data_IF_123571583160
#
_entry.id   IF_123571583160
#
_cell.length_a   1.000
_cell.length_b   1.000
_cell.length_c   1.000
_cell.angle_alpha   90.00
_cell.angle_beta   90.00
_cell.angle_gamma   90.00
#
_symmetry.space_group_name_H-M   'P 1'
#
loop_
_entity.id
_entity.type
_entity.pdbx_description
1 polymer ?
#
# COMPACT_ATOMS: atom_id res chain seq x y z
N UNK A 1 44.14 -1.28 -80.20
CA UNK A 1 43.52 -0.42 -80.75
C UNK A 1 43.15 0.24 -80.24
N UNK A 2 44.11 1.56 -79.53
CA UNK A 2 44.61 2.42 -81.20
C UNK A 2 42.96 2.75 -81.78
N UNK A 3 42.51 4.08 -81.20
CA UNK A 3 42.41 6.07 -80.60
C UNK A 3 40.77 6.35 -80.60
N UNK A 4 41.25 7.26 -80.03
CA UNK A 4 40.66 8.65 -78.70
C UNK A 4 39.53 9.21 -78.54
N UNK A 5 39.96 10.29 -77.93
CA UNK A 5 40.19 11.71 -77.60
C UNK A 5 38.53 11.92 -77.94
N UNK A 6 37.54 13.59 -76.75
CA UNK A 6 38.36 14.23 -76.82
C UNK A 6 37.20 15.80 -75.78
N UNK A 7 37.41 16.59 -75.25
CA UNK A 7 36.99 17.54 -74.62
C UNK A 7 35.37 18.37 -75.03
N UNK A 8 34.92 19.30 -74.05
CA UNK A 8 35.15 20.34 -73.48
C UNK A 8 34.66 20.27 -72.58
N UNK A 9 33.99 20.79 -70.99
CA UNK A 9 34.67 22.10 -70.61
C UNK A 9 33.86 22.74 -69.28
N UNK A 10 35.56 23.07 -68.79
CA UNK A 10 35.34 24.40 -67.62
C UNK A 10 34.15 25.26 -67.41
N UNK A 11 33.55 25.37 -65.84
CA UNK A 11 33.41 26.41 -65.33
C UNK A 11 34.10 26.36 -64.04
N UNK A 12 34.91 27.00 -63.38
CA UNK A 12 35.05 27.59 -62.19
C UNK A 12 33.96 28.70 -61.64
N UNK A 13 33.34 27.97 -60.56
CA UNK A 13 33.30 29.19 -59.31
C UNK A 13 34.01 28.97 -57.98
N UNK A 14 35.15 29.85 -57.64
CA UNK A 14 35.30 30.41 -56.05
C UNK A 14 34.39 30.88 -55.62
N UNK A 15 34.30 30.72 -54.41
CA UNK A 15 33.97 31.38 -53.30
C UNK A 15 33.74 31.04 -52.00
N UNK A 16 34.80 31.16 -50.97
CA UNK A 16 34.61 31.19 -49.41
C UNK A 16 33.89 30.17 -49.04
N UNK A 17 34.69 30.09 -48.04
CA UNK A 17 34.72 29.60 -46.19
C UNK A 17 33.68 29.98 -45.35
N UNK A 18 33.28 29.52 -44.28
CA UNK A 18 33.18 29.62 -43.14
C UNK A 18 33.37 28.26 -42.36
N UNK A 19 33.63 27.87 -40.73
CA UNK A 19 34.06 26.45 -40.73
C UNK A 19 32.85 26.62 -39.51
N UNK A 20 31.62 26.31 -39.15
CA UNK A 20 31.36 25.87 -37.63
C UNK A 20 31.57 24.95 -36.61
N UNK A 21 32.48 25.08 -36.01
CA UNK A 21 32.78 24.28 -35.14
C UNK A 21 31.99 25.12 -33.32
N UNK A 22 30.72 24.36 -32.81
CA UNK A 22 30.55 24.34 -31.63
C UNK A 22 29.44 23.13 -31.63
N UNK A 23 29.77 21.74 -31.00
CA UNK A 23 30.37 21.77 -29.83
C UNK A 23 29.87 22.14 -28.81
N UNK A 24 29.41 20.86 -27.67
CA UNK A 24 28.86 21.08 -26.18
C UNK A 24 27.27 22.19 -26.73
N UNK A 25 26.42 21.15 -26.83
CA UNK A 25 25.33 20.75 -25.75
C UNK A 25 24.70 19.47 -25.24
N UNK A 26 24.93 18.55 -25.04
CA UNK A 26 24.31 17.67 -24.49
C UNK A 26 24.19 18.04 -22.99
N UNK A 27 22.64 18.68 -23.14
CA UNK A 27 22.03 18.60 -21.32
C UNK A 27 21.45 17.65 -21.66
N UNK A 28 22.09 16.71 -20.72
CA UNK A 28 21.45 15.43 -19.91
C UNK A 28 20.17 16.37 -19.16
N UNK A 29 18.54 15.82 -20.05
CA UNK A 29 17.88 16.44 -19.20
C UNK A 29 17.13 14.96 -18.19
N UNK A 30 17.95 15.19 -17.30
CA UNK A 30 17.30 14.31 -16.06
C UNK A 30 15.60 13.83 -15.96
N UNK A 31 15.02 13.41 -16.73
CA UNK A 31 13.66 12.64 -17.25
C UNK A 31 13.10 12.58 -15.81
N UNK A 32 13.25 12.65 -14.55
CA UNK A 32 12.58 12.43 -13.41
C UNK A 32 12.00 13.66 -12.48
N UNK A 33 12.56 15.22 -13.18
CA UNK A 33 11.89 16.03 -12.22
C UNK A 33 10.97 16.32 -12.98
N UNK A 34 9.82 16.33 -13.21
CA UNK A 34 8.35 16.16 -12.44
C UNK A 34 8.51 17.85 -12.55
N UNK A 35 7.97 18.78 -13.08
CA UNK A 35 7.79 20.20 -12.52
C UNK A 35 6.76 19.95 -12.04
N UNK A 36 6.77 20.68 -10.47
CA UNK A 36 5.34 20.64 -9.92
C UNK A 36 4.71 21.80 -10.28
N UNK A 37 3.42 21.55 -10.23
CA UNK A 37 2.29 22.45 -10.87
C UNK A 37 2.29 23.11 -9.65
N UNK A 38 1.80 24.59 -9.56
CA UNK A 38 1.31 25.23 -8.51
C UNK A 38 -0.14 25.38 -8.78
N UNK A 39 -1.17 24.59 -7.92
CA UNK A 39 -2.00 24.01 -7.98
C UNK A 39 -2.87 25.12 -7.22
N UNK A 40 -3.67 26.15 -7.24
CA UNK A 40 -4.46 25.97 -5.97
C UNK A 40 -5.67 25.02 -5.80
N UNK A 41 -5.38 25.17 -4.39
CA UNK A 41 -5.70 24.44 -3.24
C UNK A 41 -7.42 24.36 -3.68
N UNK A 42 -8.30 25.59 -3.95
CA UNK A 42 -9.73 25.77 -4.72
C UNK A 42 -10.13 24.85 -5.59
N UNK A 43 -9.07 24.79 -6.36
CA UNK A 43 -8.98 23.29 -7.87
C UNK A 43 -9.69 22.24 -8.01
N UNK A 44 -8.89 21.62 -6.42
CA UNK A 44 -9.16 20.09 -6.34
C UNK A 44 -10.24 19.82 -5.25
N UNK A 45 -10.62 19.13 -6.55
CA UNK A 45 -12.01 18.66 -5.72
C UNK A 45 -11.94 17.42 -4.68
N UNK A 46 -12.90 17.70 -3.64
CA UNK A 46 -13.00 16.77 -2.51
C UNK A 46 -13.71 15.52 -2.92
N UNK A 47 -13.13 14.81 -2.47
CA UNK A 47 -13.88 12.99 -2.51
C UNK A 47 -14.70 13.08 -1.89
N UNK A 48 -15.85 12.90 -2.52
CA UNK A 48 -17.67 13.15 -2.41
C UNK A 48 -17.52 11.92 -1.06
N UNK A 49 -18.12 12.34 -0.03
CA UNK A 49 -18.49 11.60 1.24
C UNK A 49 -19.90 10.93 0.86
N UNK A 50 -19.52 9.42 0.72
CA UNK A 50 -21.24 8.78 0.97
C UNK A 50 -21.91 8.59 2.06
N UNK A 51 -22.76 9.37 1.81
CA UNK A 51 -24.14 8.66 2.81
C UNK A 51 -24.02 7.08 3.36
N UNK A 52 -24.72 6.91 4.68
CA UNK A 52 -24.72 5.59 4.77
C UNK A 52 -25.51 4.84 3.49
N UNK A 53 -27.05 5.58 3.05
CA UNK A 53 -27.69 4.66 2.79
C UNK A 53 -27.36 4.42 1.08
N UNK A 54 -26.63 5.56 0.34
CA UNK A 54 -25.73 5.37 -0.59
C UNK A 54 -24.62 3.97 -0.61
N UNK A 55 -24.00 4.27 0.46
CA UNK A 55 -23.36 2.62 0.59
C UNK A 55 -23.44 1.36 0.98
N UNK A 56 -24.87 1.35 1.53
CA UNK A 56 -25.78 0.37 1.58
C UNK A 56 -26.45 -0.47 0.51
N UNK A 57 -26.60 0.10 -0.61
CA UNK A 57 -27.34 0.23 -1.91
C UNK A 57 -26.24 0.03 -2.73
N UNK A 58 -24.82 0.37 -2.33
CA UNK A 58 -23.68 -0.23 -3.48
C UNK A 58 -22.85 -1.78 -2.40
N UNK A 59 -23.28 -1.78 -1.60
CA UNK A 59 -23.07 -3.43 -0.77
C UNK A 59 -24.46 -4.57 -1.39
N UNK A 60 -25.78 -3.48 -1.73
CA UNK A 60 -26.85 -4.64 -1.92
C UNK A 60 -26.44 -4.75 -3.46
N UNK A 61 -25.98 -3.69 -4.45
CA UNK A 61 -25.82 -4.07 -5.16
C UNK A 61 -24.22 -4.94 -5.71
N UNK A 62 -23.50 -4.89 -5.02
CA UNK A 62 -22.60 -6.22 -4.81
C UNK A 62 -22.88 -7.56 -4.79
N UNK A 63 -24.16 -7.68 -4.36
CA UNK A 63 -24.68 -9.10 -3.98
C UNK A 63 -24.20 -8.99 -2.25
N UNK A 64 -23.90 -8.34 -1.70
CA UNK A 64 -23.76 -8.62 -0.12
C UNK A 64 -24.75 -8.09 0.19
N UNK A 65 -25.06 -8.59 1.70
CA UNK A 65 -26.15 -8.52 2.87
C UNK A 65 -25.53 -7.56 3.81
N UNK A 66 -26.06 -6.34 3.90
CA UNK A 66 -25.35 -5.17 4.89
C UNK A 66 -25.93 -5.62 6.55
N UNK A 67 -27.21 -6.34 6.57
CA UNK A 67 -27.54 -6.99 7.57
C UNK A 67 -26.83 -7.96 8.44
N UNK A 68 -26.12 -8.67 7.82
CA UNK A 68 -25.37 -10.20 7.89
C UNK A 68 -24.42 -10.20 8.76
N UNK A 69 -23.49 -9.18 8.83
CA UNK A 69 -22.60 -8.68 9.17
C UNK A 69 -22.76 -7.78 10.57
N UNK A 70 -24.10 -7.27 10.81
CA UNK A 70 -24.34 -6.50 12.14
C UNK A 70 -23.88 -7.20 13.13
N UNK A 71 -23.25 -6.82 13.73
CA UNK A 71 -22.62 -7.64 15.22
C UNK A 71 -24.22 -7.90 15.81
N UNK A 72 -24.98 -8.56 16.01
CA UNK A 72 -26.25 -8.88 16.81
C UNK A 72 -25.57 -8.67 18.77
N UNK A 73 -26.29 -7.66 18.89
CA UNK A 73 -25.76 -7.20 20.26
C UNK A 73 -25.97 -8.06 21.16
N UNK A 74 -24.60 -8.36 22.11
CA UNK A 74 -25.13 -10.09 22.93
C UNK A 74 -25.56 -9.65 24.08
N UNK A 75 -26.63 -8.00 24.12
CA UNK A 75 -27.77 -7.80 24.81
C UNK A 75 -29.14 -8.97 24.48
N UNK A 76 -29.54 -9.00 23.21
CA UNK A 76 -30.83 -9.48 22.50
C UNK A 76 -31.03 -11.16 22.80
N UNK A 77 -30.01 -11.90 22.80
CA UNK A 77 -30.28 -13.25 22.82
C UNK A 77 -29.49 -13.61 23.96
N UNK A 78 -29.86 -14.27 25.09
CA UNK A 78 -30.89 -15.52 25.14
C UNK A 78 -31.79 -15.30 26.83
N UNK A 79 -32.70 -14.98 27.11
CA UNK A 79 -33.11 -15.41 28.34
C UNK A 79 -33.82 -16.95 27.90
N UNK A 80 -33.43 -18.21 29.40
CA UNK A 80 -33.86 -19.38 28.66
C UNK A 80 -33.21 -20.59 28.01
N UNK A 81 -32.22 -20.30 28.36
CA UNK A 81 -31.11 -22.05 28.20
C UNK A 81 -30.74 -22.42 29.67
N UNK A 82 -31.20 -21.69 30.72
CA UNK A 82 -31.56 -22.39 31.98
C UNK A 82 -32.38 -23.73 32.40
N UNK A 83 -33.42 -23.94 31.56
CA UNK A 83 -34.40 -25.12 32.29
C UNK A 83 -34.22 -26.39 31.21
N UNK A 84 -33.13 -26.50 30.37
CA UNK A 84 -32.95 -28.00 29.87
C UNK A 84 -32.06 -28.64 29.96
N UNK A 85 -31.22 -28.14 30.88
CA UNK A 85 -29.32 -28.25 31.43
C UNK A 85 -29.66 -29.14 32.26
N UNK A 86 -30.93 -29.58 33.02
CA UNK A 86 -30.59 -30.70 34.40
C UNK A 86 -31.45 -31.55 33.83
N UNK A 87 -31.94 -31.84 33.18
CA UNK A 87 -32.23 -33.64 32.27
C UNK A 87 -31.36 -34.24 31.59
N UNK A 88 -30.44 -33.29 30.99
CA UNK A 88 -28.90 -33.76 30.50
C UNK A 88 -28.08 -34.30 31.34
N UNK A 89 -27.68 -33.61 32.69
CA UNK A 89 -26.78 -33.66 33.62
C UNK A 89 -27.13 -34.73 34.20
N UNK A 90 -28.73 -35.48 34.23
CA UNK A 90 -28.90 -36.82 34.91
C UNK A 90 -29.04 -37.96 33.68
N UNK A 91 -28.71 -37.97 32.22
CA UNK A 91 -28.72 -39.11 31.48
C UNK A 91 -27.40 -40.57 31.86
N UNK A 92 -27.75 -41.75 32.09
CA UNK A 92 -26.70 -42.74 32.73
C UNK A 92 -25.64 -43.54 31.53
N UNK A 93 -25.86 -42.78 30.15
CA UNK A 93 -24.72 -43.23 29.06
C UNK A 93 -23.77 -42.02 28.52
N UNK A 94 -23.86 -40.61 29.55
CA UNK A 94 -21.88 -39.58 29.59
C UNK A 94 -21.52 -40.43 29.81
N UNK A 95 -20.40 -40.38 28.80
CA UNK A 95 -18.94 -40.67 29.24
C UNK A 95 -18.27 -39.14 29.96
N UNK A 96 -18.26 -39.53 31.56
CA UNK A 96 -17.99 -38.71 32.21
C UNK A 96 -15.99 -38.84 32.45
N UNK A 97 -15.59 -38.97 31.12
CA UNK A 97 -14.08 -38.84 31.12
C UNK A 97 -14.35 -37.97 29.89
N UNK A 98 -14.05 -36.81 29.94
CA UNK A 98 -13.99 -35.61 29.37
C UNK A 98 -11.75 -36.14 29.53
N UNK A 99 -11.50 -36.39 28.22
CA UNK A 99 -10.26 -36.61 28.02
C UNK A 99 -9.79 -34.95 28.06
N UNK A 100 -8.78 -34.53 28.79
CA UNK A 100 -8.14 -33.62 28.87
C UNK A 100 -7.82 -33.28 27.28
N UNK A 101 -8.23 -31.87 26.97
CA UNK A 101 -7.93 -31.20 25.96
C UNK A 101 -6.74 -31.12 25.88
N UNK A 102 -5.71 -31.67 25.46
CA UNK A 102 -4.28 -30.94 25.38
C UNK A 102 -4.23 -29.89 25.04
N UNK A 103 -3.63 -28.85 25.27
CA UNK A 103 -3.15 -27.72 25.29
C UNK A 103 -2.87 -27.43 23.72
N UNK A 104 -3.74 -26.82 23.06
CA UNK A 104 -3.20 -26.60 21.40
C UNK A 104 -1.62 -25.97 21.83
N UNK A 105 -0.81 -26.43 21.07
CA UNK A 105 0.47 -26.23 20.94
C UNK A 105 0.78 -24.99 21.21
N UNK A 106 1.71 -24.38 21.78
CA UNK A 106 2.03 -22.65 21.81
C UNK A 106 2.49 -22.01 20.43
N UNK A 107 1.78 -20.70 20.29
CA UNK A 107 2.09 -20.34 19.22
C UNK A 107 3.10 -19.74 18.78
N UNK A 108 4.20 -20.44 18.08
CA UNK A 108 5.80 -19.99 17.46
C UNK A 108 6.08 -18.76 17.25
N UNK A 109 6.51 -18.08 18.20
CA UNK A 109 6.87 -16.61 18.12
C UNK A 109 7.11 -15.98 16.62
N UNK A 110 7.02 -14.70 16.02
CA UNK A 110 7.28 -14.67 14.86
C UNK A 110 9.15 -14.43 15.06
N UNK A 111 10.12 -15.16 14.46
CA UNK A 111 11.87 -15.03 14.34
C UNK A 111 12.15 -13.76 13.58
N UNK A 112 12.56 -13.02 14.64
CA UNK A 112 13.23 -11.95 13.90
C UNK A 112 14.39 -12.06 12.59
N UNK A 113 14.59 -12.20 11.80
CA UNK A 113 16.00 -11.88 10.69
C UNK A 113 16.39 -10.77 11.04
N UNK A 114 18.04 -11.29 10.64
CA UNK A 114 19.25 -9.87 10.30
C UNK A 114 18.86 -8.84 9.40
N UNK A 115 18.64 -7.68 9.03
CA UNK A 115 18.44 -6.62 8.25
C UNK A 115 19.46 -6.66 7.32
N UNK A 116 21.02 -6.94 7.36
CA UNK A 116 22.16 -7.08 6.77
C UNK A 116 21.69 -6.85 5.07
N UNK A 117 21.20 -7.64 4.98
CA UNK A 117 20.73 -8.05 3.38
C UNK A 117 19.91 -7.14 2.54
N UNK A 118 19.62 -5.81 2.14
CA UNK A 118 18.89 -5.37 1.43
C UNK A 118 18.42 -5.35 0.11
N UNK A 119 16.93 -5.55 0.28
CA UNK A 119 16.63 -5.34 -1.28
C UNK A 119 16.89 -3.94 -2.24
N UNK A 120 17.01 -4.15 -3.27
CA UNK A 120 17.60 -3.20 -4.00
C UNK A 120 16.24 -2.40 -4.70
N UNK A 121 14.63 -2.75 -4.45
CA UNK A 121 13.60 -2.47 -4.56
C UNK A 121 12.54 -2.91 -3.38
N UNK A 122 11.94 -2.19 -3.13
CA UNK A 122 10.51 -2.31 -2.38
C UNK A 122 9.37 -2.34 -2.76
N UNK A 123 8.66 -3.25 -2.27
CA UNK A 123 6.71 -3.73 -3.30
C UNK A 123 5.75 -2.94 -2.61
N UNK A 124 5.64 -2.59 -1.42
CA UNK A 124 4.85 -1.99 -0.31
C UNK A 124 5.38 -1.27 0.62
N UNK A 125 4.33 -0.48 0.91
CA UNK A 125 4.74 0.40 2.86
C UNK A 125 3.30 0.71 3.23
N UNK A 126 3.80 0.01 4.33
CA UNK A 126 2.00 0.75 5.12
C UNK A 126 2.29 1.06 6.78
N UNK A 127 1.73 1.72 8.34
CA UNK A 127 1.98 1.95 8.75
C UNK A 127 0.74 0.98 9.58
N UNK A 128 1.38 -0.03 10.40
CA UNK A 128 -0.26 -0.89 11.31
C UNK A 128 -0.33 0.31 11.80
N UNK A 129 -1.25 -0.66 12.78
CA UNK A 129 -2.48 -0.08 14.06
C UNK A 129 -1.08 0.09 15.30
N UNK A 130 -0.53 -0.75 15.23
CA UNK A 130 0.67 -0.52 16.26
C UNK A 130 1.45 0.94 16.58
N UNK A 131 1.42 1.56 15.59
CA UNK A 131 2.37 2.82 14.65
C UNK A 131 3.33 2.39 14.52
N UNK A 132 3.65 1.23 14.30
CA UNK A 132 4.92 0.75 13.31
C UNK A 132 5.44 0.76 11.93
N UNK A 133 5.78 1.30 11.19
CA UNK A 133 5.85 1.22 9.54
C UNK A 133 6.46 -0.07 9.57
N UNK A 134 5.64 -0.55 8.75
CA UNK A 134 5.91 -2.20 7.68
C UNK A 134 6.23 -1.59 6.25
N UNK A 135 7.56 -2.20 5.70
CA UNK A 135 7.99 -2.12 4.53
C UNK A 135 8.28 -3.70 4.23
N UNK A 136 7.81 -3.86 2.88
CA UNK A 136 7.23 -5.47 2.18
C UNK A 136 8.55 -5.24 0.93
N UNK A 137 9.30 -6.33 0.91
CA UNK A 137 10.19 -6.72 -0.43
C UNK A 137 10.32 -8.41 -0.25
N UNK A 138 9.84 -8.55 -1.81
CA UNK A 138 9.73 -10.25 -2.04
C UNK A 138 8.90 -11.05 -0.63
N UNK A 139 9.60 -11.88 -0.46
CA UNK A 139 8.94 -12.81 0.94
C UNK A 139 9.27 -12.13 2.26
N UNK A 140 10.06 -10.75 2.43
CA UNK A 140 10.48 -9.74 3.48
C UNK A 140 9.72 -8.58 3.73
N UNK A 141 9.39 -8.69 5.05
CA UNK A 141 8.70 -7.10 5.70
C UNK A 141 9.88 -7.23 6.94
N UNK A 142 10.19 -5.84 6.35
CA UNK A 142 10.96 -4.79 7.64
C UNK A 142 10.07 -4.28 8.06
N UNK A 143 10.30 -3.85 9.67
CA UNK A 143 9.51 -3.25 10.89
C UNK A 143 10.30 -2.35 11.32
N UNK A 144 9.91 -0.92 11.18
CA UNK A 144 10.49 0.34 11.61
C UNK A 144 9.59 0.95 13.03
N UNK A 145 10.35 1.13 13.87
CA UNK A 145 9.47 1.56 15.10
C UNK A 145 10.47 2.80 15.92
N UNK A 146 10.04 3.34 16.69
CA UNK A 146 10.89 4.57 17.83
C UNK A 146 11.12 4.16 18.83
N UNK A 147 12.04 3.80 19.82
CA UNK A 147 12.08 3.64 21.47
C UNK A 147 12.89 4.51 22.03
N UNK A 148 12.30 5.04 22.38
CA UNK A 148 13.06 6.25 23.55
C UNK A 148 13.94 7.11 22.15
N UNK A 149 13.04 7.41 21.40
CA UNK A 149 13.68 8.67 20.00
C UNK A 149 14.29 7.38 19.23
N UNK A 150 14.76 6.82 19.48
CA UNK A 150 16.06 5.79 18.82
C UNK A 150 15.18 5.16 17.62
N UNK A 151 15.72 4.67 16.44
CA UNK A 151 15.27 4.22 15.51
C UNK A 151 15.34 3.01 15.49
N UNK A 152 14.63 1.60 16.05
CA UNK A 152 14.66 0.61 16.07
C UNK A 152 14.08 -0.04 15.01
N UNK A 153 14.53 -1.51 14.64
CA UNK A 153 14.48 -2.01 12.89
C UNK A 153 14.67 -3.60 13.01
N UNK A 154 13.90 -4.20 12.42
CA UNK A 154 13.97 -5.79 12.51
C UNK A 154 13.40 -5.97 11.31
N UNK A 155 13.86 -7.47 10.85
CA UNK A 155 13.00 -8.23 9.03
C UNK A 155 12.43 -9.55 9.83
N UNK A 156 11.44 -9.83 9.22
CA UNK A 156 10.84 -11.05 9.39
C UNK A 156 10.34 -11.59 7.84
N UNK A 157 9.93 -12.92 8.20
CA UNK A 157 9.07 -13.55 6.72
C UNK A 157 7.61 -12.89 6.78
N UNK A 158 6.92 -12.68 5.72
CA UNK A 158 6.04 -12.34 5.56
C UNK A 158 4.68 -13.05 6.10
N UNK A 159 5.46 -14.47 5.75
CA UNK A 159 4.14 -15.56 6.18
C UNK A 159 4.07 -15.68 7.87
N UNK A 160 5.14 -15.51 8.19
CA UNK A 160 5.63 -15.20 9.79
C UNK A 160 4.84 -14.13 11.03
N UNK A 161 5.01 -13.13 10.21
CA UNK A 161 4.48 -11.39 10.81
C UNK A 161 2.90 -11.46 10.62
N UNK A 162 2.70 -11.85 9.44
CA UNK A 162 1.11 -12.23 8.74
C UNK A 162 1.05 -13.39 8.62
N UNK A 163 0.32 -14.59 9.63
CA UNK A 163 0.28 -15.82 9.57
C UNK A 163 -1.05 -15.62 8.89
N UNK A 164 -1.01 -16.74 7.66
CA UNK A 164 -1.67 -17.14 6.56
C UNK A 164 -2.35 -15.95 5.69
N UNK A 165 -1.22 -15.31 5.23
CA UNK A 165 -0.40 -14.55 4.63
C UNK A 165 -0.33 -14.88 3.24
N UNK A 166 -0.14 -13.72 2.17
CA UNK A 166 0.66 -13.80 0.77
C UNK A 166 2.19 -13.81 1.21
N UNK A 167 2.30 -15.04 -0.07
CA UNK A 167 4.22 -14.54 -0.13
C UNK A 167 4.89 -13.72 -0.55
N UNK A 168 4.49 -12.88 -1.45
CA UNK A 168 4.36 -11.44 -1.96
C UNK A 168 3.35 -10.19 -1.73
N UNK A 169 3.49 -8.73 -1.71
CA UNK A 169 2.80 -7.84 -1.34
C UNK A 169 3.07 -6.82 -2.39
N UNK A 170 1.70 -6.60 -3.51
CA UNK A 170 1.91 -5.88 -4.47
C UNK A 170 2.04 -3.82 -3.69
N UNK A 171 0.53 -4.05 -3.05
CA UNK A 171 0.38 -2.84 -2.18
C UNK A 171 -0.19 -3.21 -0.59
N UNK A 172 -0.25 -2.45 0.03
CA UNK A 172 -0.49 -2.35 1.39
C UNK A 172 -1.08 -1.88 2.01
N UNK A 173 -2.26 -1.35 2.64
CA UNK A 173 -3.10 -0.27 3.02
C UNK A 173 -2.95 -0.85 4.69
N UNK A 174 -3.15 0.28 5.71
CA UNK A 174 -4.08 -0.13 6.78
C UNK A 174 -5.01 1.27 7.22
N UNK A 175 -6.46 0.99 7.83
CA UNK A 175 -7.19 1.42 8.14
C UNK A 175 -7.14 1.57 9.28
N UNK A 176 -6.52 2.96 10.30
CA UNK A 176 -5.92 3.66 11.50
C UNK A 176 -7.54 3.45 12.04
N UNK A 177 -8.49 3.82 11.74
CA UNK A 177 -9.82 3.72 12.84
C UNK A 177 -10.66 2.54 13.31
N UNK A 178 -10.14 1.41 12.18
CA UNK A 178 -10.64 0.23 12.30
C UNK A 178 -9.93 -0.94 12.80
N UNK A 179 -8.24 -0.05 12.92
CA UNK A 179 -7.25 -1.09 12.98
C UNK A 179 -6.79 -2.29 11.96
N UNK A 180 -7.68 -2.69 10.62
CA UNK A 180 -8.01 -3.44 10.08
C UNK A 180 -6.78 -3.26 8.59
N UNK A 181 -5.40 -3.69 8.83
CA UNK A 181 -4.66 -3.82 7.32
C UNK A 181 -4.65 -5.10 6.65
N UNK A 182 -4.69 -4.53 5.39
CA UNK A 182 -4.86 -5.50 4.18
C UNK A 182 -3.59 -5.49 3.35
N UNK A 183 -3.60 -6.48 3.19
CA UNK A 183 -2.25 -6.92 1.98
C UNK A 183 -2.86 -7.26 0.87
N UNK A 184 -2.22 -6.78 -0.60
CA UNK A 184 -2.47 -7.04 -2.04
C UNK A 184 -1.55 -8.31 -3.00
N UNK A 185 -1.80 -8.92 -2.88
CA UNK A 185 -1.21 -9.74 -3.93
C UNK A 185 -2.08 -9.94 -5.53
N UNK A 186 -1.43 -9.09 -6.01
CA UNK A 186 -2.07 -8.82 -7.20
C UNK A 186 -3.70 -8.01 -7.02
N UNK A 187 -4.69 -9.10 -6.84
CA UNK A 187 -5.69 -8.73 -7.03
C UNK A 187 -6.72 -9.18 -6.08
N UNK A 188 -5.69 -10.39 -4.96
CA UNK A 188 -6.36 -11.03 -3.92
C UNK A 188 -5.89 -10.26 -2.84
N UNK A 189 -6.90 -9.98 -1.96
CA UNK A 189 -7.29 -8.94 -0.95
C UNK A 189 -7.15 -9.91 0.42
N UNK A 190 -5.64 -9.62 1.17
CA UNK A 190 -5.39 -10.60 2.88
C UNK A 190 -5.98 -9.68 3.89
N UNK A 191 -6.86 -9.43 4.56
CA UNK A 191 -7.51 -8.66 5.90
C UNK A 191 -6.65 -9.38 7.36
N UNK A 192 -6.26 -8.66 7.88
CA UNK A 192 -5.73 -8.94 9.43
C UNK A 192 -5.61 -7.91 10.57
N UNK A 193 -5.68 -8.47 11.31
CA UNK A 193 -5.83 -7.28 12.51
C UNK A 193 -5.22 -8.15 13.11
N UNK A 194 -3.92 -6.96 13.91
CA UNK A 194 -2.97 -6.54 14.82
C UNK A 194 -3.45 -7.68 16.13
N UNK A 195 -2.77 -8.30 16.63
CA UNK A 195 -2.47 -9.49 18.25
C UNK A 195 -2.03 -8.63 19.05
N UNK A 196 -2.02 -7.99 20.37
CA UNK A 196 -1.27 -7.70 20.96
C UNK A 196 -0.58 -9.05 21.44
N UNK A 197 -1.18 -9.35 22.10
CA UNK A 197 -0.95 -10.73 22.95
C UNK A 197 0.00 -11.31 22.14
N UNK A 198 0.20 -11.72 20.77
CA UNK A 198 0.91 -12.50 20.03
C UNK A 198 1.76 -11.95 19.16
N UNK A 199 1.88 -10.52 19.15
CA UNK A 199 2.56 -9.75 18.89
C UNK A 199 2.57 -9.77 16.75
N UNK A 200 1.66 -10.24 16.26
CA UNK A 200 1.61 -10.42 14.89
C UNK A 200 0.53 -10.29 14.46
N UNK A 201 0.20 -10.23 12.91
CA UNK A 201 -0.91 -9.93 12.58
C UNK A 201 -1.48 -11.35 12.16
N UNK A 202 -2.83 -11.51 12.86
CA UNK A 202 -3.68 -12.39 12.45
C UNK A 202 -5.05 -12.20 11.47
N UNK A 203 -4.93 -13.37 10.66
CA UNK A 203 -5.70 -13.37 9.39
C UNK A 203 -7.27 -12.98 9.72
N UNK A 204 -7.97 -12.21 9.03
CA UNK A 204 -9.15 -11.64 9.10
C UNK A 204 -10.38 -12.97 8.90
N UNK A 205 -11.83 -13.15 9.03
CA UNK A 205 -12.65 -13.84 8.81
C UNK A 205 -13.05 -13.87 7.08
N UNK A 206 -12.97 -13.84 6.68
CA UNK A 206 -13.59 -14.24 4.88
C UNK A 206 -12.44 -13.96 4.13
N UNK A 207 -11.04 -14.15 4.11
CA UNK A 207 -9.55 -13.73 3.38
C UNK A 207 -9.22 -14.75 3.32
N UNK A 208 -8.99 -15.21 2.22
CA UNK A 208 -8.41 -14.47 1.39
C UNK A 208 -9.52 -14.14 0.47
N UNK A 209 -9.93 -12.59 -0.25
CA UNK A 209 -10.81 -12.58 -1.03
C UNK A 209 -10.16 -12.13 -2.45
N UNK A 210 -10.51 -12.05 -3.74
CA UNK A 210 -10.79 -11.44 -5.31
C UNK A 210 -10.99 -10.21 -4.91
N UNK A 211 -10.43 -9.00 -5.85
CA UNK A 211 -11.02 -7.77 -5.27
C UNK A 211 -12.24 -7.78 -6.93
N UNK A 212 -13.23 -7.22 -6.75
CA UNK A 212 -15.12 -7.62 -7.64
C UNK A 212 -14.35 -7.30 -8.87
N UNK A 213 -15.05 -7.71 -10.09
CA UNK A 213 -14.91 -7.19 -11.43
C UNK A 213 -14.93 -5.94 -11.30
N UNK A 214 -15.76 -5.45 -11.02
CA UNK A 214 -15.60 -3.70 -10.97
C UNK A 214 -14.68 -2.84 -10.87
N UNK A 215 -13.79 -3.31 -9.73
CA UNK A 215 -12.24 -2.69 -9.62
C UNK A 215 -11.21 -2.97 -11.01
N UNK A 216 -11.64 -2.02 -11.52
CA UNK A 216 -10.81 -2.52 -12.81
C UNK A 216 -9.32 -2.42 -12.36
N UNK A 217 -8.55 -1.84 -11.57
CA UNK A 217 -7.10 -1.59 -11.10
C UNK A 217 -6.73 -2.79 -10.71
N UNK A 218 -5.07 -2.82 -10.88
CA UNK A 218 -4.51 -3.79 -10.41
C UNK A 218 -3.77 -2.91 -9.05
N UNK A 219 -3.61 -3.01 -8.05
CA UNK A 219 -3.19 -2.11 -6.86
C UNK A 219 -1.65 -2.05 -6.50
N UNK A 220 -1.02 -1.02 -7.01
CA UNK A 220 0.11 -0.89 -6.80
C UNK A 220 0.65 -0.33 -5.62
N UNK A 221 0.17 0.79 -5.31
CA UNK A 221 -0.02 1.31 -4.15
C UNK A 221 -1.18 1.49 -3.25
N UNK A 222 -1.19 1.46 -2.10
CA UNK A 222 -1.98 2.08 -1.11
C UNK A 222 -1.65 2.65 0.48
N UNK A 223 -2.34 3.38 0.80
CA UNK A 223 -2.48 4.14 1.63
C UNK A 223 -3.59 4.65 2.25
N UNK A 224 -3.26 5.09 3.65
CA UNK A 224 -4.66 6.16 4.57
C UNK A 224 -4.68 8.22 3.88
N UNK A 225 -5.57 8.69 3.14
CA UNK A 225 -5.09 9.93 3.19
C UNK A 225 -5.38 10.41 4.28
N UNK A 226 -5.56 11.90 4.07
CA UNK A 226 -5.58 13.00 5.18
C UNK A 226 -7.15 13.38 6.04
N UNK A 227 -7.77 12.79 5.12
CA UNK A 227 -9.06 12.69 5.45
C UNK A 227 -9.62 11.79 5.75
N UNK A 228 -8.76 10.54 6.28
CA UNK A 228 -8.84 9.12 6.61
C UNK A 228 -9.33 8.14 5.29
N UNK A 229 -9.59 8.31 3.74
CA UNK A 229 -10.31 7.45 3.00
C UNK A 229 -9.10 6.32 3.02
N UNK A 230 -9.32 5.69 2.51
CA UNK A 230 -8.41 4.42 1.93
C UNK A 230 -8.15 4.60 0.39
N UNK A 231 -7.14 5.32 0.04
CA UNK A 231 -6.64 4.98 -1.29
C UNK A 231 -6.61 3.54 -2.31
N UNK A 232 -6.20 3.37 -2.79
CA UNK A 232 -5.84 1.96 -3.91
C UNK A 232 -5.55 3.11 -4.75
N UNK A 233 -4.41 2.61 -5.59
CA UNK A 233 -3.48 3.76 -6.86
C UNK A 233 -2.99 2.43 -7.75
N UNK A 234 -2.90 3.19 -8.67
CA UNK A 234 -2.66 1.76 -9.89
C UNK A 234 -2.08 3.22 -11.41
N UNK A 235 -1.00 3.82 -11.40
CA UNK A 235 -0.71 4.60 -11.96
C UNK A 235 -1.67 6.17 -12.25
N UNK A 236 -2.82 6.19 -13.32
CA UNK A 236 -3.41 7.78 -13.41
C UNK A 236 -4.22 7.51 -12.77
N UNK A 237 -5.11 6.36 -12.30
CA UNK A 237 -6.61 6.01 -11.44
C UNK A 237 -5.90 5.51 -10.02
N UNK A 238 -7.46 5.76 -9.18
CA UNK A 238 -7.55 5.49 -8.00
C UNK A 238 -8.83 5.26 -7.62
N UNK A 239 -9.05 4.57 -6.86
CA UNK A 239 -9.99 4.07 -6.08
C UNK A 239 -10.07 3.63 -4.05
N UNK A 240 -11.37 4.62 -3.73
CA UNK A 240 -11.58 4.49 -2.70
C UNK A 240 -11.70 3.16 -1.94
N UNK A 241 -11.41 2.30 -1.06
CA UNK A 241 -11.40 1.38 -0.69
C UNK A 241 -11.79 0.84 0.23
N UNK A 242 -13.10 0.24 0.90
CA UNK A 242 -13.30 0.16 1.78
C UNK A 242 -13.22 -2.01 1.94
N UNK A 243 -12.40 -1.89 2.78
CA UNK A 243 -11.26 -2.64 3.61
C UNK A 243 -12.71 -4.17 4.28
N UNK A 244 -13.19 -3.93 4.54
CA UNK A 244 -14.70 -4.12 5.21
C UNK A 244 -15.55 -5.21 4.30
N UNK A 245 -16.00 -4.15 3.16
CA UNK A 245 -17.04 -4.92 2.55
C UNK A 245 -16.44 -5.82 0.96
N UNK A 246 -14.66 -5.34 0.68
CA UNK A 246 -14.34 -5.58 -0.45
C UNK A 246 -15.08 -4.95 -1.32
N UNK A 247 -15.08 -3.52 -1.52
CA UNK A 247 -15.82 -2.20 -2.30
C UNK A 247 -14.86 -1.55 -2.81
N UNK A 248 -14.97 -1.09 -3.65
CA UNK A 248 -14.68 0.24 -4.11
C UNK A 248 -16.02 1.27 -4.43
N UNK A 249 -15.47 2.33 -2.97
CA UNK A 249 -16.56 3.63 -2.88
C UNK A 249 -16.85 4.82 -4.09
N UNK A 250 -15.65 4.66 -4.31
CA UNK A 250 -15.06 5.71 -5.21
C UNK A 250 -14.09 5.46 -6.26
N UNK A 251 -13.77 6.48 -7.62
CA UNK A 251 -13.42 6.06 -9.03
C UNK A 251 -12.78 7.84 -9.19
N UNK A 252 -11.25 7.44 -9.71
CA UNK A 252 -11.20 8.63 -10.28
C UNK A 252 -9.62 8.96 -10.58
N UNK A 253 -9.59 10.45 -11.76
CA UNK A 253 -7.90 10.19 -11.76
C UNK A 253 -6.95 10.70 -10.51
N UNK A 254 -5.95 10.11 -10.50
CA UNK A 254 -5.32 10.33 -9.57
C UNK A 254 -4.65 11.91 -9.94
N UNK A 255 -3.86 12.19 -11.02
CA UNK A 255 -3.37 13.61 -11.23
C UNK A 255 -4.83 14.64 -10.42
N UNK A 256 -5.91 14.31 -11.01
CA UNK A 256 -7.13 15.58 -10.53
C UNK A 256 -7.13 15.66 -8.98
N UNK A 257 -7.56 14.44 -8.31
CA UNK A 257 -7.56 14.59 -7.08
C UNK A 257 -6.24 14.61 -5.82
N UNK A 258 -5.17 14.16 -6.67
CA UNK A 258 -3.77 14.30 -5.90
C UNK A 258 -2.59 14.57 -6.68
N UNK A 259 -2.62 16.56 -7.06
CA UNK A 259 -1.61 16.86 -8.44
C UNK A 259 -0.41 16.35 -7.69
N UNK A 260 0.52 16.76 -8.48
CA UNK A 260 1.90 16.39 -7.97
C UNK A 260 2.17 15.38 -7.00
N UNK A 261 1.40 14.33 -6.76
CA UNK A 261 2.33 12.78 -6.89
C UNK A 261 3.29 12.43 -7.65
N UNK A 262 4.09 11.54 -7.26
CA UNK A 262 5.29 11.30 -7.90
C UNK A 262 4.28 10.13 -8.45
N UNK A 263 4.77 9.41 -9.69
CA UNK A 263 4.58 8.22 -10.67
C UNK A 263 4.80 7.22 -9.96
N UNK A 264 5.95 7.13 -8.91
CA UNK A 264 6.66 5.86 -9.16
C UNK A 264 6.32 5.48 -7.35
N UNK A 265 4.99 6.33 -7.03
CA UNK A 265 4.88 6.25 -5.44
C UNK A 265 4.66 4.69 -5.16
N UNK A 266 5.29 4.33 -3.98
CA UNK A 266 5.44 2.93 -3.25
C UNK A 266 4.16 3.11 -2.08
N UNK A 267 3.93 4.52 -1.52
CA UNK A 267 3.09 4.42 -0.63
C UNK A 267 3.44 6.01 0.73
N UNK A 268 1.96 6.13 1.15
CA UNK A 268 2.69 6.96 1.94
C UNK A 268 2.01 7.01 3.55
N UNK A 269 2.78 7.82 4.25
CA UNK A 269 2.60 7.45 5.74
C UNK A 269 2.35 8.96 6.55
N UNK A 270 1.13 8.42 7.06
CA UNK A 270 0.33 9.85 7.62
C UNK A 270 1.35 9.79 9.05
N UNK A 271 1.63 11.12 9.53
CA UNK A 271 1.68 11.04 11.34
C UNK A 271 1.02 12.14 11.40
N UNK A 272 -0.11 11.39 12.03
CA UNK A 272 -1.29 12.25 12.72
C UNK A 272 -0.52 13.58 13.57
N UNK A 273 -1.02 14.58 13.05
CA UNK A 273 -0.57 16.17 13.92
C UNK A 273 -0.50 17.25 12.81
N UNK A 274 0.68 17.14 11.29
CA UNK A 274 0.35 17.88 10.61
C UNK A 274 -0.52 17.76 9.41
N UNK A 275 -0.85 18.99 8.39
CA UNK A 275 -0.65 18.63 7.09
C UNK A 275 -0.05 18.12 5.96
N UNK A 276 0.69 17.13 6.81
CA UNK A 276 1.99 16.47 5.78
C UNK A 276 2.44 15.28 5.76
N UNK A 277 2.44 14.77 4.41
CA UNK A 277 2.37 13.11 4.45
C UNK A 277 4.06 12.76 3.98
N UNK A 278 4.90 11.91 4.53
CA UNK A 278 5.60 11.31 4.08
C UNK A 278 5.60 10.40 2.96
N UNK A 279 6.01 10.57 1.96
CA UNK A 279 5.63 9.81 0.86
C UNK A 279 7.15 8.80 0.47
N UNK A 280 7.10 7.72 -0.23
CA UNK A 280 7.64 6.39 -0.12
C UNK A 280 8.00 6.83 -1.56
N UNK A 281 8.95 6.65 -2.39
CA UNK A 281 8.88 5.98 -3.54
C UNK A 281 9.57 4.81 -4.02
N UNK A 282 9.53 4.11 -5.33
CA UNK A 282 9.93 2.90 -5.71
C UNK A 282 11.68 3.27 -6.38
N UNK A 283 11.63 4.37 -6.47
CA UNK A 283 13.32 5.11 -6.95
C UNK A 283 13.87 5.27 -5.62
N UNK A 284 13.82 4.94 -4.31
CA UNK A 284 13.89 4.63 -2.75
C UNK A 284 14.07 5.73 -2.07
N UNK A 285 13.35 7.14 -2.65
CA UNK A 285 13.16 8.45 -2.26
C UNK A 285 12.15 8.77 -1.12
N UNK A 286 12.57 9.66 -0.18
CA UNK A 286 11.72 10.07 0.73
C UNK A 286 11.98 11.43 0.46
N UNK A 287 10.04 11.87 0.29
CA UNK A 287 9.12 12.96 -0.13
C UNK A 287 8.49 13.26 1.28
N UNK A 288 8.44 14.57 1.26
CA UNK A 288 7.71 15.12 2.41
C UNK A 288 6.40 16.20 1.67
N UNK A 289 5.35 15.86 1.08
CA UNK A 289 3.92 16.33 0.54
C UNK A 289 3.55 17.00 1.48
N UNK A 290 2.60 18.50 1.34
CA UNK A 290 2.17 19.17 1.58
C UNK A 290 0.81 19.20 1.51
N UNK A 291 -0.77 18.24 2.18
CA UNK A 291 -2.12 18.51 1.44
C UNK A 291 -2.46 19.85 1.54
N UNK A 292 -2.36 20.65 1.87
CA UNK A 292 -2.77 22.17 1.87
C UNK A 292 -2.48 22.91 0.53
N UNK A 293 -1.15 22.91 -0.05
CA UNK A 293 -0.11 23.43 -1.34
C UNK A 293 -0.03 22.32 -1.87
N UNK A 294 -0.94 21.33 -2.11
CA UNK A 294 -1.49 20.05 -2.99
C UNK A 294 0.09 19.98 -3.66
N UNK A 295 1.72 19.88 -3.10
CA UNK A 295 3.00 19.59 -3.25
C UNK A 295 4.29 19.05 -2.91
N UNK A 296 5.05 18.76 -3.16
CA UNK A 296 6.48 18.31 -2.31
C UNK A 296 7.31 19.28 -1.99
N UNK A 297 7.52 19.35 -0.38
CA UNK A 297 7.87 20.53 0.07
C UNK A 297 9.30 20.60 0.08
N UNK A 298 9.84 18.87 0.31
CA UNK A 298 11.05 18.68 0.98
C UNK A 298 11.28 17.07 0.38
N UNK A 299 12.56 17.21 0.24
CA UNK A 299 12.97 15.48 -0.12
C UNK A 299 14.15 15.29 0.49
N UNK A 300 14.12 14.56 1.52
CA UNK A 300 15.12 13.75 2.03
C UNK A 300 16.78 13.70 1.57
N UNK A 301 17.78 13.87 1.91
CA UNK A 301 19.07 13.25 1.19
C UNK A 301 19.27 11.13 1.95
N UNK A 302 18.23 11.05 2.59
CA UNK A 302 18.19 9.64 2.78
C UNK A 302 17.64 8.72 2.42
N UNK A 303 18.15 7.68 1.62
CA UNK A 303 17.50 6.59 0.62
C UNK A 303 16.81 5.72 1.21
N UNK A 304 15.74 5.31 0.96
CA UNK A 304 14.52 4.06 1.42
C UNK A 304 15.42 3.27 2.28
N UNK A 305 16.26 2.99 1.31
CA UNK A 305 16.87 1.01 1.40
C UNK A 305 17.45 1.64 2.95
N UNK A 306 18.30 3.00 3.48
CA UNK A 306 19.19 3.03 4.37
C UNK A 306 18.38 3.51 5.49
N UNK A 307 17.12 4.30 5.47
CA UNK A 307 16.40 4.83 5.93
C UNK A 307 15.25 3.08 6.94
N UNK A 308 14.97 2.50 5.77
CA UNK A 308 14.74 0.93 6.46
C UNK A 308 15.74 -0.08 6.91
N UNK A 309 17.41 0.51 7.26
CA UNK A 309 18.56 0.12 7.87
C UNK A 309 19.15 -0.61 7.54
N UNK A 310 19.31 -0.89 5.61
CA UNK A 310 20.52 -1.37 5.58
C UNK A 310 21.47 -0.70 5.16
N UNK A 311 22.25 -0.48 6.25
CA UNK A 311 23.77 0.00 5.46
C UNK A 311 24.00 -0.27 5.07
N UNK A 312 24.29 -0.24 3.37
CA UNK A 312 25.06 -1.01 2.31
C UNK A 312 26.86 -0.33 3.40
N UNK A 313 27.51 -1.78 3.27
CA UNK A 313 29.38 -1.62 3.85
C UNK A 313 29.78 -1.28 2.18
#
# INVERSE_FOLDING_TARGET
>A
MRKPLTILLLMLAVCQARPNADDTLYDDIDENEVRQIDVDSSEVPKIPKLSSHEKWNMIRASGQDPMKRRRKNKNQTEPNKGRNRRDLLLAPWRIQQTVPKRPPPPAKKALALPVDVCPPKFDAITKGYNGRTYVFARERVYQIWYEDGLPQKASFLINELFAGGPRTVTAALTNNRSGVTVLFDGRTAYRFRWNRKLKRFQLGRNTPQPLPRNITITPQAGFEWADGNQVLLSGEHFIIYDAYWNLATFTGHTRRYFPNLPRDLLGIIYNSGDNVLLMYTKSNKLKVYNVKKFRVVQEYPLKLNEFVGCLSH
#
